data_IF_242140821027
#
_entry.id   IF_242140821027
#
_cell.length_a   1.000
_cell.length_b   1.000
_cell.length_c   1.000
_cell.angle_alpha   90.00
_cell.angle_beta   90.00
_cell.angle_gamma   90.00
#
_symmetry.space_group_name_H-M   'P 1'
#
loop_
_entity.id
_entity.type
_entity.pdbx_description
1 polymer ?
#
# COMPACT_ATOMS: atom_id res chain seq x y z
N UNK A 1 -13.42 12.44 5.38
CA UNK A 1 -11.97 13.09 5.41
C UNK A 1 -11.11 13.38 4.64
N UNK A 2 -10.54 14.64 3.89
CA UNK A 2 -9.04 14.41 3.08
C UNK A 2 -7.94 14.35 3.73
N UNK A 3 -7.48 13.09 3.67
CA UNK A 3 -6.13 13.05 4.53
C UNK A 3 -5.46 13.95 3.53
N UNK A 4 -4.12 14.36 3.89
CA UNK A 4 -3.01 14.71 3.35
C UNK A 4 -2.39 13.87 2.37
N UNK A 5 -2.12 14.20 1.51
CA UNK A 5 -1.23 13.52 0.85
C UNK A 5 0.40 13.12 0.78
N UNK A 6 0.72 11.96 1.11
CA UNK A 6 2.28 11.98 1.46
C UNK A 6 3.44 12.26 0.20
N UNK A 7 4.39 12.40 -0.02
CA UNK A 7 5.20 12.13 -1.43
C UNK A 7 5.45 10.65 -1.43
N UNK A 8 5.12 9.66 -0.60
CA UNK A 8 5.20 8.27 -0.89
C UNK A 8 3.86 7.50 -1.03
N UNK A 9 2.71 8.26 -1.26
CA UNK A 9 1.17 7.86 -1.66
C UNK A 9 1.31 7.73 -2.82
N UNK A 10 0.64 6.30 -3.71
CA UNK A 10 0.67 6.18 -5.32
C UNK A 10 -0.36 7.20 -5.66
N UNK A 11 0.28 7.69 -7.04
CA UNK A 11 -0.35 8.33 -8.09
C UNK A 11 -1.98 7.57 -8.46
N UNK A 12 -3.12 8.19 -8.84
CA UNK A 12 -4.01 7.41 -9.59
C UNK A 12 -3.78 6.72 -10.50
N UNK A 13 -2.58 6.57 -11.65
CA UNK A 13 -2.28 6.16 -12.33
C UNK A 13 -1.94 4.57 -11.94
N UNK A 14 -0.90 4.34 -11.13
CA UNK A 14 0.01 4.30 -10.81
C UNK A 14 -0.81 2.88 -9.37
N UNK A 15 -1.94 3.60 -8.91
CA UNK A 15 -3.02 2.65 -8.45
C UNK A 15 -3.70 1.55 -9.38
N UNK A 16 -4.41 2.46 -10.38
CA UNK A 16 -5.13 1.64 -11.63
C UNK A 16 -4.33 0.47 -11.82
N UNK A 17 -3.10 0.30 -12.27
CA UNK A 17 -1.90 -0.86 -12.60
C UNK A 17 -1.95 -2.06 -11.25
N UNK A 18 -2.37 -1.35 -10.40
CA UNK A 18 -1.90 -2.42 -8.76
C UNK A 18 -4.13 -2.89 -8.69
N UNK A 19 -4.74 -2.16 -8.66
CA UNK A 19 -6.23 -2.49 -8.14
C UNK A 19 -6.24 -3.49 -8.68
N UNK A 20 -5.95 -4.09 -10.40
CA UNK A 20 -6.26 -5.56 -10.83
C UNK A 20 -5.94 -6.99 -10.65
N UNK A 21 -4.74 -6.37 -9.36
CA UNK A 21 -4.49 -7.73 -8.25
C UNK A 21 -5.15 -7.95 -6.89
N UNK A 22 -5.71 -7.36 -7.05
CA UNK A 22 -7.02 -6.65 -5.86
C UNK A 22 -8.30 -7.03 -6.01
N UNK A 23 -8.42 -7.75 -7.44
CA UNK A 23 -10.26 -7.34 -7.95
C UNK A 23 -11.06 -8.58 -7.22
N UNK A 24 -10.51 -9.40 -6.81
CA UNK A 24 -11.01 -10.89 -5.93
C UNK A 24 -10.59 -10.60 -4.22
N UNK A 25 -10.11 -9.78 -3.93
CA UNK A 25 -10.13 -10.00 -2.89
C UNK A 25 -11.51 -9.29 -1.97
N UNK A 26 -11.81 -9.99 -0.78
CA UNK A 26 -13.29 -9.35 0.18
C UNK A 26 -13.27 -8.55 0.53
N UNK A 27 -14.30 -7.69 0.60
CA UNK A 27 -14.33 -6.29 0.88
C UNK A 27 -13.44 -5.95 2.56
N UNK A 28 -12.21 -5.11 2.74
CA UNK A 28 -11.78 -4.68 3.57
C UNK A 28 -12.91 -3.63 4.33
N UNK A 29 -12.98 -3.49 5.90
CA UNK A 29 -13.33 -2.53 6.12
C UNK A 29 -12.36 -0.85 5.80
N UNK A 30 -11.44 -1.12 5.63
CA UNK A 30 -10.72 0.32 4.76
C UNK A 30 -10.17 -0.35 2.96
N UNK A 31 -9.91 1.28 2.88
CA UNK A 31 -9.48 1.26 1.29
C UNK A 31 -8.21 0.41 1.18
N UNK A 32 -7.69 -0.42 0.29
CA UNK A 32 -6.89 -1.09 -0.10
C UNK A 32 -6.05 0.09 -0.17
N UNK A 33 -6.35 0.81 -0.98
CA UNK A 33 -4.99 2.23 -0.93
C UNK A 33 -4.78 2.43 0.13
N UNK A 34 -5.58 3.15 0.96
CA UNK A 34 -4.96 3.40 2.27
C UNK A 34 -3.93 2.49 3.13
N UNK A 35 -4.16 1.58 2.97
CA UNK A 35 -3.36 0.19 3.31
C UNK A 35 -2.56 0.24 2.83
N UNK A 36 -2.03 -0.04 1.33
CA UNK A 36 -0.64 -0.12 0.45
C UNK A 36 0.21 1.89 0.77
N UNK A 37 -0.14 2.80 0.94
CA UNK A 37 0.13 4.25 1.10
C UNK A 37 0.58 3.65 2.56
N UNK A 38 -0.12 3.24 3.35
CA UNK A 38 0.52 3.23 4.68
C UNK A 38 1.70 2.25 4.57
N UNK A 39 1.86 1.37 4.64
CA UNK A 39 3.22 0.29 4.61
C UNK A 39 4.12 0.45 3.26
N UNK A 40 3.99 1.61 1.98
CA UNK A 40 4.44 2.19 1.53
C UNK A 40 5.80 3.00 2.09
N UNK A 41 4.68 3.88 3.28
CA UNK A 41 5.52 5.18 4.09
C UNK A 41 6.08 4.90 4.87
N UNK A 42 5.97 3.35 5.82
CA UNK A 42 6.87 2.75 6.75
C UNK A 42 8.17 2.36 5.80
N UNK A 43 8.04 1.53 4.39
CA UNK A 43 9.09 1.13 3.85
C UNK A 43 9.92 1.77 3.45
N UNK A 44 9.69 3.43 3.01
CA UNK A 44 10.50 4.39 2.69
C UNK A 44 11.03 5.31 3.55
N UNK A 45 10.42 5.22 4.77
CA UNK A 45 10.80 6.17 6.01
C UNK A 45 11.80 5.32 6.97
N UNK A 46 11.31 3.98 6.90
CA UNK A 46 11.93 3.08 7.45
C UNK A 46 11.13 3.48 9.18
N UNK A 47 10.13 4.19 9.44
CA UNK A 47 9.76 4.25 10.96
C UNK A 47 8.74 2.95 11.07
N UNK A 48 8.89 2.84 12.50
CA UNK A 48 8.50 1.81 13.19
C UNK A 48 7.15 2.15 12.90
N UNK A 49 6.72 0.21 13.06
CA UNK A 49 5.38 0.25 12.67
C UNK A 49 3.96 0.54 13.59
N UNK A 50 4.55 1.38 14.88
CA UNK A 50 3.78 1.58 16.05
C UNK A 50 3.74 3.44 16.10
N UNK A 51 5.01 3.53 15.34
CA UNK A 51 4.75 4.99 15.04
C UNK A 51 4.63 5.51 13.38
N UNK A 52 3.63 4.32 12.83
CA UNK A 52 2.43 5.05 11.63
C UNK A 52 1.70 6.14 12.06
N UNK A 53 1.25 7.07 11.13
CA UNK A 53 0.67 8.06 11.47
C UNK A 53 -0.85 7.68 11.71
N UNK A 54 -1.39 8.64 12.70
CA UNK A 54 -2.78 8.08 13.15
C UNK A 54 -3.66 8.87 12.08
N UNK A 55 -3.45 8.85 10.66
CA UNK A 55 -3.95 9.63 9.37
C UNK A 55 -4.36 7.85 8.88
N UNK A 56 -3.62 6.93 8.75
CA UNK A 56 -3.74 6.00 8.31
C UNK A 56 -4.66 4.63 9.09
N UNK A 57 -5.06 3.58 8.43
CA UNK A 57 -5.45 2.63 9.22
C UNK A 57 -4.83 1.85 10.27
N UNK A 58 -5.03 1.68 11.22
CA UNK A 58 -4.38 1.37 13.12
C UNK A 58 -3.49 0.21 11.82
N UNK A 59 -2.11 0.72 12.48
CA UNK A 59 -0.97 -0.41 12.47
C UNK A 59 -0.86 -1.67 12.22
N UNK A 60 -1.81 -2.17 13.13
CA UNK A 60 -2.18 -3.68 13.51
C UNK A 60 -2.74 -4.03 11.81
N UNK A 61 -3.58 -3.51 11.08
CA UNK A 61 -4.62 -3.76 10.26
C UNK A 61 -3.45 -3.74 9.32
N UNK A 62 -3.10 -3.09 8.89
CA UNK A 62 -1.60 -2.51 8.06
C UNK A 62 -0.94 -3.88 7.95
N UNK A 63 -0.06 -4.07 9.50
CA UNK A 63 0.70 -5.51 9.43
C UNK A 63 -0.15 -6.45 8.96
N UNK A 64 -1.45 -6.60 9.32
CA UNK A 64 -1.67 -7.44 8.98
C UNK A 64 -1.73 -8.12 7.64
N UNK A 65 -2.31 -6.81 6.90
CA UNK A 65 -2.38 -7.02 5.64
C UNK A 65 -1.05 -7.06 4.85
N UNK A 66 -0.12 -6.75 4.68
CA UNK A 66 0.93 -6.93 4.64
C UNK A 66 1.78 -7.80 4.92
N UNK A 67 1.38 -8.77 6.04
CA UNK A 67 1.75 -9.82 6.32
C UNK A 67 1.36 -11.17 5.49
N UNK A 68 -0.13 -11.12 4.94
CA UNK A 68 -1.08 -11.72 4.59
C UNK A 68 -0.27 -12.04 2.26
N UNK A 69 0.00 -10.30 2.30
CA UNK A 69 0.10 -9.84 1.06
C UNK A 69 1.50 -10.71 0.41
N UNK A 70 2.68 -10.52 1.64
CA UNK A 70 3.87 -11.10 1.65
C UNK A 70 3.42 -12.75 1.33
N UNK A 71 3.08 -13.63 2.35
CA UNK A 71 2.82 -15.08 2.19
C UNK A 71 1.82 -15.44 0.57
N UNK A 72 1.25 -14.77 -0.03
CA UNK A 72 0.99 -14.57 -1.35
C UNK A 72 1.51 -14.15 -2.04
N UNK A 73 2.60 -13.90 -2.33
CA UNK A 73 3.45 -12.95 -3.26
C UNK A 73 2.75 -12.00 -3.84
N UNK A 74 2.18 -11.09 -3.43
CA UNK A 74 1.21 -10.09 -3.83
C UNK A 74 2.17 -8.92 -3.91
N UNK A 75 2.62 -8.70 -2.81
CA UNK A 75 3.12 -7.61 -2.28
C UNK A 75 4.38 -7.22 -3.60
N UNK A 76 5.24 -8.43 -4.21
CA UNK A 76 6.10 -8.48 -4.86
C UNK A 76 5.76 -8.26 -6.41
N UNK A 77 4.34 -8.99 -6.57
CA UNK A 77 4.20 -8.14 -7.72
C UNK A 77 3.80 -6.76 -8.08
N UNK A 78 2.58 -6.34 -7.03
CA UNK A 78 2.89 -5.00 -7.05
C UNK A 78 3.88 -3.88 -6.58
N UNK A 79 5.25 -4.60 -6.12
CA UNK A 79 5.83 -3.67 -6.26
C UNK A 79 6.71 -3.35 -7.82
N UNK A 80 6.45 -5.20 -8.61
CA UNK A 80 7.37 -5.06 -9.69
C UNK A 80 6.59 -4.42 -10.60
N UNK A 81 5.20 -4.26 -10.63
CA UNK A 81 4.03 -3.76 -11.37
C UNK A 81 4.89 -2.01 -11.40
N UNK A 82 4.72 -1.68 -9.98
CA UNK A 82 5.32 -0.45 -9.72
C UNK A 82 6.71 0.46 -10.27
N UNK A 83 7.53 -0.69 -10.37
CA UNK A 83 9.12 -0.54 -10.91
C UNK A 83 9.29 -0.74 -12.13
N UNK A 84 8.47 -1.27 -12.68
CA UNK A 84 8.27 -1.39 -14.16
C UNK A 84 8.04 0.20 -15.02
N UNK A 85 7.07 0.52 -14.09
CA UNK A 85 6.58 1.87 -15.03
C UNK A 85 7.18 3.09 -14.52
N UNK A 86 8.72 3.44 -13.34
CA UNK A 86 9.39 4.14 -13.17
C UNK A 86 10.68 3.80 -14.16
N UNK A 87 10.84 2.78 -14.38
CA UNK A 87 11.99 2.51 -15.37
C UNK A 87 11.52 2.60 -17.00
N UNK A 88 10.60 2.82 -16.80
CA UNK A 88 10.06 3.52 -18.36
C UNK A 88 10.85 4.82 -18.69
N UNK A 89 11.78 5.47 -19.40
CA UNK A 89 12.08 6.74 -20.08
C UNK A 89 10.66 7.60 -20.66
#
# INVERSE_FOLDING_TARGET
>A
MTRKSYPTDLTNEQWQLIELHFSNQRRYKWEKRELINAVLYITKTGCQWRMLPNDFPPYTTVWSFYRRANQTQLWDNILQALVKKNDCP
#
